data_IF_810420241485
#
_entry.id   IF_810420241485
#
_cell.length_a   1.000
_cell.length_b   1.000
_cell.length_c   1.000
_cell.angle_alpha   90.00
_cell.angle_beta   90.00
_cell.angle_gamma   90.00
#
_symmetry.space_group_name_H-M   'P 1'
#
loop_
_entity.id
_entity.type
_entity.pdbx_description
1 polymer ?
#
# COMPACT_ATOMS: atom_id res chain seq x y z
N UNK A 1 -17.56 35.55 -38.42
CA UNK A 1 -17.97 33.74 -37.92
C UNK A 1 -17.58 33.62 -36.94
N UNK A 2 -18.29 32.91 -35.77
CA UNK A 2 -17.94 32.60 -34.22
C UNK A 2 -18.47 30.99 -34.14
N UNK A 3 -17.47 30.27 -34.12
CA UNK A 3 -17.81 28.97 -34.49
C UNK A 3 -18.67 28.59 -33.04
N UNK A 4 -19.69 28.12 -33.30
CA UNK A 4 -20.91 27.30 -33.33
C UNK A 4 -20.22 26.22 -32.82
N UNK A 5 -19.41 25.53 -31.82
CA UNK A 5 -19.23 24.16 -31.19
C UNK A 5 -21.00 23.88 -30.75
N UNK A 6 -20.98 22.74 -31.26
CA UNK A 6 -22.83 22.24 -30.47
C UNK A 6 -22.55 22.30 -28.98
N UNK A 7 -23.97 22.61 -28.30
CA UNK A 7 -24.01 23.03 -26.68
C UNK A 7 -23.70 21.45 -26.60
N UNK A 8 -24.74 20.29 -27.54
CA UNK A 8 -24.34 18.85 -27.02
C UNK A 8 -22.95 18.21 -27.07
N UNK A 9 -21.29 18.85 -27.60
CA UNK A 9 -20.58 18.37 -27.82
C UNK A 9 -19.62 18.84 -26.92
N UNK A 10 -19.89 19.79 -26.30
CA UNK A 10 -18.90 20.82 -24.83
C UNK A 10 -19.50 20.09 -23.67
N UNK A 11 -21.01 19.71 -23.94
CA UNK A 11 -21.45 19.27 -22.85
C UNK A 11 -20.81 18.01 -22.60
N UNK A 12 -20.66 17.43 -23.68
CA UNK A 12 -20.60 15.64 -24.01
C UNK A 12 -19.56 15.45 -23.35
N UNK A 13 -18.02 16.58 -23.97
CA UNK A 13 -16.70 16.55 -23.31
C UNK A 13 -16.97 16.54 -21.54
N UNK A 14 -17.27 17.83 -21.37
CA UNK A 14 -17.17 17.82 -20.22
C UNK A 14 -17.93 16.58 -18.92
N UNK A 15 -19.02 15.85 -19.83
CA UNK A 15 -19.45 14.62 -19.01
C UNK A 15 -18.48 13.42 -19.06
N UNK A 16 -17.39 13.40 -20.30
CA UNK A 16 -16.94 12.39 -20.74
C UNK A 16 -15.58 12.62 -20.25
N UNK A 17 -14.95 14.51 -19.35
CA UNK A 17 -13.92 14.20 -18.60
C UNK A 17 -14.42 13.92 -17.73
N UNK A 18 -15.22 13.93 -16.83
CA UNK A 18 -15.84 13.44 -15.46
C UNK A 18 -15.61 11.96 -15.07
N UNK A 19 -16.14 11.37 -15.71
CA UNK A 19 -16.55 10.19 -16.21
C UNK A 19 -14.91 9.00 -15.99
N UNK A 20 -13.91 9.95 -17.04
CA UNK A 20 -12.85 9.32 -17.56
C UNK A 20 -12.11 9.47 -16.38
N UNK A 21 -12.07 10.84 -15.62
CA UNK A 21 -11.38 11.19 -14.86
C UNK A 21 -11.73 9.89 -13.21
N UNK A 22 -12.86 10.07 -13.35
CA UNK A 22 -13.52 8.89 -12.40
C UNK A 22 -12.90 7.29 -12.62
N UNK A 23 -12.99 7.07 -13.32
CA UNK A 23 -12.53 5.22 -13.61
C UNK A 23 -10.69 5.29 -13.77
N UNK A 24 -10.52 6.39 -14.28
CA UNK A 24 -9.27 6.50 -14.06
C UNK A 24 -8.37 6.33 -12.60
N UNK A 25 -9.27 7.26 -11.49
CA UNK A 25 -9.02 7.58 -10.21
C UNK A 25 -9.22 5.65 -9.60
N UNK A 26 -10.49 5.65 -9.92
CA UNK A 26 -10.72 3.61 -9.73
C UNK A 26 -9.87 2.62 -9.50
N UNK A 27 -9.71 2.55 -11.26
CA UNK A 27 -8.53 1.98 -11.40
C UNK A 27 -7.26 2.09 -10.52
N UNK A 28 -6.68 3.23 -10.57
CA UNK A 28 -5.59 3.43 -9.69
C UNK A 28 -5.49 2.81 -8.62
N UNK A 29 -7.02 3.19 -7.76
CA UNK A 29 -6.71 3.11 -6.05
C UNK A 29 -6.71 1.08 -6.49
N UNK A 30 -7.45 0.30 -7.43
CA UNK A 30 -7.38 -1.04 -7.31
C UNK A 30 -6.34 -1.39 -7.64
N UNK A 31 -5.50 -0.93 -8.48
CA UNK A 31 -4.06 -1.65 -8.80
C UNK A 31 -3.21 -1.38 -7.60
N UNK A 32 -3.41 -0.21 -6.89
CA UNK A 32 -2.57 0.02 -5.81
C UNK A 32 -3.35 -0.42 -4.62
N UNK A 33 -4.25 -0.79 -4.70
CA UNK A 33 -4.74 -1.57 -3.29
C UNK A 33 -4.05 -3.25 -3.45
N UNK A 34 -4.24 -3.73 -4.59
CA UNK A 34 -3.77 -5.42 -4.76
C UNK A 34 -2.35 -5.72 -4.82
N UNK A 35 -1.55 -4.06 -4.96
CA UNK A 35 -0.23 -4.32 -4.52
C UNK A 35 0.07 -4.71 -3.07
N UNK A 36 -0.81 -3.47 -2.53
CA UNK A 36 -0.30 -3.49 -0.87
C UNK A 36 -0.88 -4.49 -0.40
N UNK A 37 -1.22 -5.98 -0.98
CA UNK A 37 -1.47 -6.97 -0.44
C UNK A 37 -0.09 -7.47 -0.08
N UNK A 38 1.07 -7.52 -0.52
CA UNK A 38 2.41 -8.12 -0.35
C UNK A 38 3.51 -7.06 0.23
N UNK A 39 3.06 -6.09 0.40
CA UNK A 39 3.53 -4.97 1.18
C UNK A 39 3.45 -5.34 2.86
N UNK A 40 1.90 -5.97 2.63
CA UNK A 40 0.91 -5.94 3.97
C UNK A 40 1.78 -7.42 4.66
N UNK A 41 1.66 -8.48 3.89
CA UNK A 41 2.25 -9.63 4.03
C UNK A 41 3.86 -9.97 4.55
N UNK A 42 4.42 -9.05 3.89
CA UNK A 42 5.91 -8.50 4.23
C UNK A 42 5.99 -8.22 5.68
N UNK A 43 4.85 -7.07 5.76
CA UNK A 43 5.19 -6.33 7.21
C UNK A 43 4.55 -7.14 8.55
N UNK A 44 3.59 -8.20 7.97
CA UNK A 44 3.17 -9.31 9.14
C UNK A 44 4.31 -10.22 9.61
N UNK A 45 5.21 -10.89 8.36
CA UNK A 45 5.60 -11.51 8.23
C UNK A 45 7.44 -11.02 9.19
N UNK A 46 7.91 -10.23 9.34
CA UNK A 46 8.95 -9.83 9.34
C UNK A 46 8.35 -9.41 10.85
N UNK A 47 7.26 -8.91 11.32
CA UNK A 47 6.88 -8.44 12.46
C UNK A 47 6.97 -10.06 13.11
N UNK A 48 6.62 -10.88 12.49
CA UNK A 48 6.20 -12.23 13.32
C UNK A 48 8.14 -12.82 13.53
N UNK A 49 9.03 -12.04 12.75
CA UNK A 49 10.59 -12.75 12.71
C UNK A 49 10.67 -12.41 14.44
N UNK A 50 10.74 -11.22 14.32
CA UNK A 50 11.07 -10.38 15.50
C UNK A 50 10.29 -10.92 16.78
N UNK A 51 9.36 -11.41 16.87
CA UNK A 51 8.62 -12.11 18.10
C UNK A 51 8.94 -13.51 18.46
N UNK A 52 9.42 -14.00 16.93
CA UNK A 52 9.79 -15.52 17.16
C UNK A 52 11.27 -15.47 17.47
N UNK A 53 12.36 -14.10 17.50
CA UNK A 53 13.38 -14.66 17.94
C UNK A 53 13.78 -14.13 19.28
N UNK A 54 12.93 -12.97 20.06
CA UNK A 54 13.03 -13.44 21.12
C UNK A 54 12.35 -14.75 22.24
N UNK A 55 11.05 -15.72 21.16
CA UNK A 55 10.98 -16.42 21.64
C UNK A 55 11.67 -18.13 21.63
N UNK A 56 12.66 -17.93 20.97
CA UNK A 56 13.71 -18.80 20.54
C UNK A 56 15.00 -18.30 22.17
N UNK A 57 15.08 -16.91 22.12
CA UNK A 57 15.89 -16.80 23.25
C UNK A 57 14.97 -17.31 24.43
N UNK A 58 13.60 -16.97 24.98
CA UNK A 58 13.26 -17.27 26.18
C UNK A 58 13.15 -18.59 26.55
N UNK A 59 13.32 -19.59 25.50
CA UNK A 59 13.03 -20.75 25.40
C UNK A 59 14.33 -21.88 25.49
N UNK A 60 15.62 -20.82 25.13
CA UNK A 60 16.91 -21.69 25.68
C UNK A 60 16.80 -21.05 26.76
N UNK A 61 16.42 -20.41 27.57
CA UNK A 61 17.05 -19.77 29.16
C UNK A 61 16.16 -21.07 30.01
N UNK A 62 14.81 -21.42 29.67
CA UNK A 62 13.84 -22.72 30.13
C UNK A 62 14.47 -23.90 30.37
N UNK A 63 15.77 -23.98 30.82
CA UNK A 63 16.63 -25.03 31.24
C UNK A 63 15.61 -26.43 31.97
N UNK A 64 14.36 -26.01 32.19
CA UNK A 64 13.52 -27.05 32.96
C UNK A 64 12.87 -28.74 32.42
N UNK A 65 13.10 -28.55 30.86
CA UNK A 65 12.88 -29.44 30.52
C UNK A 65 14.00 -30.02 29.91
N UNK A 66 14.65 -30.93 30.59
CA UNK A 66 15.80 -31.84 30.22
C UNK A 66 15.48 -33.32 28.94
N UNK A 67 14.30 -33.23 28.35
CA UNK A 67 13.22 -34.03 27.85
C UNK A 67 13.87 -33.73 25.86
N UNK A 68 14.18 -34.51 25.47
CA UNK A 68 13.83 -34.59 23.98
C UNK A 68 13.13 -33.82 23.21
N UNK A 69 12.50 -33.52 23.87
CA UNK A 69 10.81 -32.64 23.32
C UNK A 69 11.02 -31.40 23.38
N UNK A 70 12.00 -30.69 24.13
CA UNK A 70 12.73 -29.27 24.47
C UNK A 70 13.40 -28.61 23.29
N UNK A 71 14.11 -30.12 22.67
CA UNK A 71 15.28 -29.64 21.69
C UNK A 71 14.29 -29.66 20.22
N UNK A 72 13.52 -30.65 20.25
CA UNK A 72 12.26 -30.67 18.94
C UNK A 72 11.45 -29.43 19.03
N UNK A 73 11.07 -29.02 20.20
CA UNK A 73 10.91 -27.36 20.03
C UNK A 73 11.15 -26.37 19.54
N UNK A 74 12.57 -26.40 20.13
CA UNK A 74 13.29 -25.61 19.46
C UNK A 74 13.99 -25.71 17.97
N UNK A 75 14.18 -26.92 17.45
CA UNK A 75 14.54 -26.93 15.96
C UNK A 75 13.06 -26.50 15.24
N UNK A 76 11.86 -26.71 15.57
CA UNK A 76 10.82 -26.53 15.22
C UNK A 76 10.52 -24.95 14.86
N UNK A 77 11.00 -24.10 15.94
CA UNK A 77 10.90 -22.37 15.61
C UNK A 77 12.50 -22.52 14.84
N UNK A 78 13.47 -22.71 14.81
CA UNK A 78 14.57 -22.37 13.70
C UNK A 78 13.81 -22.83 12.23
N UNK A 79 13.40 -23.62 12.06
CA UNK A 79 12.60 -24.06 10.84
C UNK A 79 11.24 -23.29 10.06
N UNK A 80 10.94 -22.79 10.90
CA UNK A 80 9.40 -21.78 11.37
C UNK A 80 10.01 -20.74 10.79
N UNK A 81 11.28 -20.61 11.56
CA UNK A 81 11.73 -19.23 10.88
C UNK A 81 12.36 -18.64 10.03
N UNK A 82 13.21 -19.94 9.77
CA UNK A 82 13.67 -19.96 8.14
C UNK A 82 12.93 -19.42 6.81
N UNK A 83 11.77 -20.42 7.19
CA UNK A 83 10.40 -20.80 6.21
C UNK A 83 9.78 -18.80 5.87
N UNK A 84 9.54 -18.72 6.70
CA UNK A 84 9.19 -16.98 7.24
C UNK A 84 10.11 -15.82 6.22
N UNK A 85 11.70 -16.49 6.86
CA UNK A 85 12.24 -15.73 6.44
C UNK A 85 12.34 -15.53 4.92
N UNK A 86 11.99 -17.13 4.10
CA UNK A 86 12.45 -17.28 2.70
C UNK A 86 11.38 -16.25 1.68
N UNK A 87 9.95 -16.60 2.84
CA UNK A 87 8.86 -16.14 1.82
C UNK A 87 8.71 -15.02 1.86
N UNK A 88 9.54 -14.07 2.59
CA UNK A 88 9.83 -12.23 1.86
C UNK A 88 9.96 -12.28 0.94
N UNK A 89 10.69 -13.34 0.24
CA UNK A 89 11.01 -13.13 -1.52
C UNK A 89 9.67 -13.03 -2.04
N UNK A 90 9.04 -13.94 -1.58
CA UNK A 90 7.53 -14.52 -2.09
C UNK A 90 6.24 -13.17 -2.67
N UNK A 91 6.66 -12.33 -1.03
CA UNK A 91 5.59 -11.39 -1.36
C UNK A 91 5.11 -10.69 -1.58
N UNK A 92 6.38 -10.50 -2.91
CA UNK A 92 6.20 -8.91 -3.75
C UNK A 92 6.46 -7.63 -3.71
N UNK A 93 6.45 -7.81 -2.23
CA UNK A 93 6.99 -6.40 -1.46
C UNK A 93 8.50 -5.57 -1.71
N UNK A 94 9.37 -6.42 -2.24
CA UNK A 94 11.01 -6.97 -2.29
C UNK A 94 11.10 -6.28 -3.99
N UNK A 95 11.71 -5.94 -4.13
CA UNK A 95 12.52 -5.46 -5.26
C UNK A 95 13.51 -6.99 -5.55
N UNK A 96 13.77 -7.49 -7.16
CA UNK A 96 14.92 -8.09 -6.84
C UNK A 96 16.23 -6.88 -7.32
N UNK A 97 16.00 -6.07 -7.36
CA UNK A 97 17.03 -5.25 -7.87
C UNK A 97 18.16 -4.95 -6.85
N UNK A 98 19.34 -5.00 -6.86
CA UNK A 98 20.38 -4.75 -5.86
C UNK A 98 20.35 -3.34 -5.53
N UNK A 99 19.87 -2.61 -6.14
CA UNK A 99 20.06 -0.83 -5.89
C UNK A 99 18.43 -0.86 -4.81
N UNK A 100 17.98 -1.30 -4.39
CA UNK A 100 16.78 -1.91 -3.79
C UNK A 100 17.05 -1.72 -1.88
N UNK A 101 16.77 -0.94 -1.15
CA UNK A 101 17.49 -0.75 0.17
C UNK A 101 16.51 -2.09 0.98
N UNK A 102 15.22 -2.29 0.46
CA UNK A 102 14.53 -3.56 1.27
C UNK A 102 15.29 -4.73 1.15
N UNK A 103 15.62 -5.43 -0.46
CA UNK A 103 16.53 -5.78 -0.82
C UNK A 103 17.69 -6.39 -0.29
N UNK A 104 18.96 -5.08 -0.03
CA UNK A 104 20.00 -5.06 0.97
C UNK A 104 19.85 -5.73 2.15
N UNK A 105 19.15 -4.71 3.00
CA UNK A 105 18.29 -5.03 4.11
C UNK A 105 18.18 -6.91 4.16
N UNK A 106 17.29 -7.19 3.41
CA UNK A 106 16.46 -8.82 3.34
C UNK A 106 17.79 -9.80 3.75
N UNK A 107 19.07 -9.36 2.52
CA UNK A 107 19.80 -10.07 2.20
C UNK A 107 20.75 -10.20 3.83
N UNK A 108 21.22 -8.85 4.24
CA UNK A 108 21.97 -8.64 5.48
C UNK A 108 21.41 -9.34 6.68
N UNK A 109 19.88 -9.50 6.65
CA UNK A 109 19.32 -10.16 8.05
C UNK A 109 19.54 -11.81 7.40
N UNK A 110 19.36 -12.59 6.21
CA UNK A 110 19.88 -13.53 6.05
C UNK A 110 21.14 -14.00 6.42
N UNK A 111 21.76 -13.35 5.90
CA UNK A 111 23.24 -13.76 6.46
C UNK A 111 23.41 -13.76 7.78
N UNK A 112 23.47 -12.49 8.60
CA UNK A 112 23.62 -12.42 9.55
C UNK A 112 22.43 -14.01 10.50
N UNK A 113 21.35 -14.99 10.35
CA UNK A 113 21.25 -15.56 9.96
C UNK A 113 21.51 -16.67 10.23
N UNK A 114 21.99 -17.08 8.84
CA UNK A 114 22.92 -18.67 8.40
C UNK A 114 24.12 -18.18 8.96
N UNK A 115 24.89 -17.20 9.26
CA UNK A 115 26.63 -17.74 9.41
C UNK A 115 26.82 -17.47 11.01
N UNK A 116 25.93 -16.65 11.65
CA UNK A 116 25.58 -16.10 13.19
C UNK A 116 25.17 -17.19 14.30
N UNK A 117 23.64 -16.99 13.51
CA UNK A 117 22.42 -16.61 14.94
C UNK A 117 21.96 -18.43 14.85
N UNK A 118 21.85 -19.13 13.74
CA UNK A 118 21.54 -20.38 13.20
C UNK A 118 22.79 -21.73 13.38
N UNK A 119 23.87 -21.51 13.44
CA UNK A 119 25.42 -22.47 13.63
C UNK A 119 25.28 -22.31 14.96
N UNK A 120 24.74 -21.14 15.53
CA UNK A 120 24.55 -21.30 17.51
C UNK A 120 23.33 -22.16 17.78
N UNK A 121 22.44 -21.47 17.33
CA UNK A 121 21.07 -22.67 17.83
C UNK A 121 21.24 -23.88 17.78
N UNK A 122 21.93 -24.16 16.74
CA UNK A 122 22.21 -25.70 16.49
C UNK A 122 23.08 -26.53 17.31
N UNK A 123 24.10 -25.73 17.76
CA UNK A 123 25.04 -25.96 19.00
C UNK A 123 24.63 -26.19 19.80
N UNK A 124 23.60 -25.16 20.15
CA UNK A 124 22.94 -25.32 21.72
C UNK A 124 21.97 -26.14 21.90
N UNK A 125 20.82 -27.11 20.65
CA UNK A 125 20.41 -27.23 20.65
C UNK A 125 21.07 -29.14 20.62
N UNK A 126 22.11 -29.18 20.01
CA UNK A 126 22.66 -30.47 20.35
C UNK A 126 23.36 -30.45 21.44
N UNK A 127 23.51 -29.59 22.36
CA UNK A 127 24.40 -29.42 24.16
C UNK A 127 23.56 -29.56 24.62
N UNK A 128 22.11 -29.48 24.34
CA UNK A 128 21.51 -29.61 25.40
C UNK A 128 21.16 -28.22 26.55
N UNK A 129 22.12 -26.98 25.81
CA UNK A 129 22.71 -26.37 26.52
C UNK A 129 22.03 -24.68 26.73
N UNK A 130 21.89 -23.73 27.77
CA UNK A 130 21.64 -22.34 27.10
C UNK A 130 22.29 -21.60 26.45
N UNK A 131 22.14 -20.81 25.36
CA UNK A 131 22.92 -20.09 24.72
C UNK A 131 23.32 -18.44 25.38
N UNK A 132 24.32 -18.58 25.83
CA UNK A 132 24.64 -17.25 26.36
C UNK A 132 25.10 -16.36 25.07
N UNK A 133 25.45 -16.98 23.74
CA UNK A 133 26.10 -16.20 22.88
C UNK A 133 24.45 -15.77 22.26
N UNK A 134 24.27 -16.66 22.02
CA UNK A 134 22.69 -16.18 21.54
C UNK A 134 22.11 -15.05 21.85
N UNK A 135 21.59 -15.64 23.11
CA UNK A 135 21.42 -13.74 24.01
C UNK A 135 22.06 -12.47 23.86
N UNK A 136 23.04 -12.51 23.30
CA UNK A 136 24.01 -11.55 23.50
C UNK A 136 23.91 -10.70 21.99
N UNK A 137 23.59 -12.07 21.12
CA UNK A 137 23.81 -11.24 19.09
C UNK A 137 22.25 -10.94 18.76
N UNK A 138 21.00 -11.72 19.86
CA UNK A 138 19.49 -11.56 19.10
C UNK A 138 19.05 -10.30 18.91
N UNK A 139 19.32 -9.53 20.58
CA UNK A 139 19.12 -7.53 20.24
C UNK A 139 19.50 -7.07 18.97
N UNK A 140 21.14 -6.97 18.85
CA UNK A 140 21.36 -6.52 17.25
C UNK A 140 20.65 -7.01 15.87
N UNK A 141 20.45 -8.39 16.53
CA UNK A 141 19.54 -8.99 14.85
C UNK A 141 18.26 -8.55 14.35
N UNK A 142 17.81 -8.59 16.08
CA UNK A 142 16.34 -8.28 16.10
C UNK A 142 15.98 -6.47 15.46
N UNK A 143 17.23 -5.82 15.70
CA UNK A 143 17.72 -4.40 15.83
C UNK A 143 17.56 -4.08 14.39
N UNK A 144 18.00 -4.95 13.75
CA UNK A 144 18.18 -5.24 12.13
C UNK A 144 16.43 -5.28 11.42
N UNK A 145 16.14 -6.43 11.92
CA UNK A 145 14.92 -6.30 11.85
C UNK A 145 13.78 -5.63 11.66
N UNK A 146 13.72 -4.89 12.71
CA UNK A 146 13.65 -3.27 12.77
C UNK A 146 13.80 -2.83 12.00
N UNK A 147 14.72 -2.43 11.74
CA UNK A 147 15.03 -0.96 10.54
C UNK A 147 14.71 -1.61 9.38
N UNK A 148 14.05 -3.36 9.16
CA UNK A 148 13.58 -3.70 7.92
C UNK A 148 12.56 -3.52 7.82
N UNK A 149 11.85 -3.40 9.07
CA UNK A 149 10.21 -3.24 8.88
C UNK A 149 10.00 -2.01 8.82
N UNK A 150 10.68 -0.93 9.41
CA UNK A 150 10.57 0.93 9.30
C UNK A 150 10.92 1.13 7.37
N UNK A 151 11.98 0.38 6.75
CA UNK A 151 11.76 0.35 5.37
C UNK A 151 10.96 -0.01 4.48
N UNK A 152 9.95 -1.31 4.81
CA UNK A 152 8.49 -1.74 4.35
C UNK A 152 7.49 -0.83 4.88
N UNK A 153 7.41 -0.22 5.96
CA UNK A 153 6.45 0.99 6.53
C UNK A 153 6.49 1.99 6.04
N UNK A 154 7.61 2.74 5.46
CA UNK A 154 7.83 3.94 4.42
C UNK A 154 7.53 3.55 3.23
N UNK A 155 8.06 2.80 2.45
CA UNK A 155 7.40 2.17 1.04
C UNK A 155 6.00 2.57 1.14
N UNK A 156 5.37 2.04 2.09
CA UNK A 156 4.18 1.62 2.32
C UNK A 156 3.27 3.20 2.47
N UNK A 157 3.76 3.36 3.48
CA UNK A 157 3.20 4.95 3.44
C UNK A 157 3.32 6.04 2.54
N UNK A 158 4.77 5.95 1.85
CA UNK A 158 4.51 6.80 0.56
C UNK A 158 3.47 6.08 -0.42
N UNK A 159 3.52 5.51 -0.81
CA UNK A 159 2.43 5.14 -1.76
C UNK A 159 1.20 5.06 -1.57
N UNK A 160 0.51 4.95 -0.06
CA UNK A 160 -0.47 5.70 0.59
C UNK A 160 -0.79 7.44 0.11
N UNK A 161 0.36 8.03 0.34
CA UNK A 161 0.47 9.05 -0.11
C UNK A 161 0.15 9.76 -1.05
N UNK A 162 0.59 9.14 -2.15
CA UNK A 162 0.77 9.61 -3.47
C UNK A 162 -0.89 9.11 -4.39
N UNK A 163 -1.67 7.87 -3.44
CA UNK A 163 -2.53 7.57 -4.29
C UNK A 163 -3.84 8.39 -3.37
N UNK A 164 -3.42 9.10 -2.17
CA UNK A 164 -4.15 10.31 -1.50
C UNK A 164 -4.36 11.40 -2.17
N UNK A 165 -3.20 11.67 -2.78
CA UNK A 165 -3.06 13.01 -3.53
C UNK A 165 -3.15 12.70 -4.57
N UNK A 166 -3.42 12.02 -5.69
CA UNK A 166 -4.17 11.84 -7.44
C UNK A 166 -5.55 11.31 -6.62
N UNK A 167 -6.42 10.85 -5.65
CA UNK A 167 -7.51 10.85 -5.85
C UNK A 167 -7.59 12.03 -5.33
N UNK A 168 -7.25 13.30 -4.25
CA UNK A 168 -7.46 14.18 -3.53
C UNK A 168 -7.96 15.10 -5.19
N UNK A 169 -6.63 15.40 -6.01
CA UNK A 169 -6.76 15.85 -7.37
C UNK A 169 -7.90 15.92 -8.30
N UNK A 170 -8.20 14.43 -8.20
CA UNK A 170 -9.36 13.84 -9.48
C UNK A 170 -10.57 14.90 -8.50
N UNK A 171 -10.49 14.54 -7.51
CA UNK A 171 -11.86 14.74 -7.09
C UNK A 171 -12.60 16.30 -7.29
N UNK A 172 -11.24 17.21 -6.95
CA UNK A 172 -11.20 18.75 -7.10
C UNK A 172 -11.11 18.90 -8.81
N UNK A 173 -10.19 18.36 -9.37
CA UNK A 173 -10.93 18.53 -11.01
C UNK A 173 -12.18 18.22 -11.35
N UNK A 174 -12.75 16.89 -10.56
CA UNK A 174 -14.46 16.52 -11.08
C UNK A 174 -15.22 17.40 -10.78
N UNK A 175 -14.77 18.02 -9.51
CA UNK A 175 -16.08 19.46 -8.26
C UNK A 175 -16.02 20.37 -9.83
N UNK A 176 -14.19 20.88 -10.22
CA UNK A 176 -14.46 21.95 -11.28
C UNK A 176 -15.10 21.80 -12.54
N UNK A 177 -14.94 20.62 -13.02
CA UNK A 177 -15.73 20.08 -14.11
C UNK A 177 -17.31 20.07 -14.11
N UNK A 178 -17.49 20.03 -12.84
CA UNK A 178 -19.01 19.97 -12.51
C UNK A 178 -19.77 21.08 -12.39
N UNK A 179 -19.25 22.10 -11.85
CA UNK A 179 -19.11 23.79 -11.81
C UNK A 179 -19.39 24.23 -13.31
N UNK A 180 -18.02 23.99 -14.29
CA UNK A 180 -18.02 24.36 -15.65
C UNK A 180 -19.11 23.97 -16.27
N UNK A 181 -19.77 22.10 -16.35
CA UNK A 181 -20.91 21.77 -16.37
C UNK A 181 -22.49 22.75 -16.61
N UNK A 182 -22.66 22.93 -14.73
CA UNK A 182 -24.02 23.55 -14.33
C UNK A 182 -23.44 25.14 -15.62
N UNK A 183 -22.61 25.61 -15.61
CA UNK A 183 -22.66 26.97 -15.70
C UNK A 183 -22.58 27.21 -17.43
N UNK A 184 -21.94 25.74 -18.22
CA UNK A 184 -22.28 25.76 -19.31
C UNK A 184 -23.93 25.22 -19.75
N UNK A 185 -24.77 24.60 -19.38
CA UNK A 185 -25.81 24.14 -19.24
C UNK A 185 -26.82 25.50 -18.55
N UNK A 186 -26.49 26.41 -18.05
CA UNK A 186 -27.24 27.29 -17.17
C UNK A 186 -27.06 28.37 -18.31
N UNK A 187 -25.75 29.02 -19.02
CA UNK A 187 -25.94 29.90 -19.65
C UNK A 187 -26.01 29.27 -21.01
N UNK A 188 -26.08 28.33 -21.67
CA UNK A 188 -25.94 28.18 -23.20
C UNK A 188 -27.99 27.28 -23.46
N UNK A 189 -28.13 26.90 -22.73
CA UNK A 189 -29.30 26.56 -22.52
C UNK A 189 -30.42 26.72 -21.56
N UNK A 190 -30.78 26.83 -20.30
CA UNK A 190 -31.19 27.51 -19.36
C UNK A 190 -32.37 28.44 -20.19
N UNK A 191 -31.14 29.88 -19.66
CA UNK A 191 -31.41 31.51 -20.12
C UNK A 191 -32.08 31.53 -21.79
N UNK A 192 -31.29 30.84 -22.93
CA UNK A 192 -31.79 31.37 -23.67
C UNK A 192 -33.18 30.28 -23.89
N UNK A 193 -34.07 29.45 -23.07
CA UNK A 193 -35.10 28.91 -22.95
C UNK A 193 -36.17 29.96 -22.51
N UNK A 194 -35.81 30.10 -21.29
CA UNK A 194 -36.48 31.60 -20.41
C UNK A 194 -36.91 32.26 -21.24
N UNK A 195 -35.91 33.03 -21.82
CA UNK A 195 -36.22 34.36 -22.94
C UNK A 195 -36.82 33.95 -23.47
N UNK A 196 -36.61 32.61 -25.06
CA UNK A 196 -37.97 32.16 -25.90
C UNK A 196 -39.06 31.98 -25.26
N UNK A 197 -39.39 31.34 -23.75
CA UNK A 197 -40.76 31.20 -23.25
C UNK A 197 -41.65 32.49 -22.69
N UNK A 198 -40.83 33.67 -22.56
CA UNK A 198 -40.96 34.89 -22.02
C UNK A 198 -41.62 35.71 -23.48
N UNK A 199 -40.93 35.60 -24.58
CA UNK A 199 -41.33 35.66 -25.83
C UNK A 199 -42.43 35.45 -26.32
N UNK A 200 -43.06 34.11 -26.26
CA UNK A 200 -44.08 33.06 -26.57
C UNK A 200 -45.20 33.68 -25.69
N UNK A 201 -44.91 34.01 -24.55
CA UNK A 201 -45.75 34.24 -23.84
C UNK A 201 -46.57 35.70 -24.27
N UNK A 202 -45.56 36.81 -24.14
CA UNK A 202 -45.82 38.29 -25.01
C UNK A 202 -46.77 38.18 -25.58
N UNK A 203 -46.23 37.21 -27.35
CA UNK A 203 -46.70 37.46 -28.04
C UNK A 203 -48.49 36.35 -27.79
N UNK A 204 -48.87 35.47 -27.34
CA UNK A 204 -49.62 35.07 -27.05
C UNK A 204 -50.59 36.29 -26.40
N UNK A 205 -50.09 37.26 -25.79
CA UNK A 205 -51.24 38.08 -25.24
C UNK A 205 -51.05 39.58 -25.83
N UNK A 206 -50.62 39.10 -27.38
CA UNK A 206 -50.84 40.25 -28.02
C UNK A 206 -49.83 41.30 -28.02
N UNK A 207 -48.73 41.49 -27.27
CA UNK A 207 -47.95 42.32 -26.95
C UNK A 207 -46.54 42.16 -27.96
N UNK A 208 -47.01 42.62 -29.18
CA UNK A 208 -45.44 42.34 -30.19
C UNK A 208 -44.60 43.30 -30.32
N UNK A 209 -44.36 44.13 -29.24
CA UNK A 209 -43.61 44.80 -28.87
C UNK A 209 -42.05 44.46 -28.63
N UNK A 210 -41.33 44.08 -29.06
CA UNK A 210 -39.32 43.65 -29.22
C UNK A 210 -38.65 44.55 -28.21
#
# INVERSE_FOLDING_TARGET
>A
MKNNDSIIFRNGLTMGGIVLLALLSMTSSVFIAESSKGDAAALNLAGSLRMQSYRIATRLQDSHGTDAHHAENVAREIDQFERRLDHLWQTGAISPAKSDSKNRALRAIMSSWHDALRPILETSVADASPSTAYLRQVDDFVAKLDAFVKLLEQDTEAKILWLRLVQGMALFLTLVLIFAAMYQLHSGVIAPLRDLVELARKARSGDLTV
#
